data_IF_778199812861
#
_entry.id   IF_778199812861
#
_cell.length_a   1.000
_cell.length_b   1.000
_cell.length_c   1.000
_cell.angle_alpha   90.00
_cell.angle_beta   90.00
_cell.angle_gamma   90.00
#
_symmetry.space_group_name_H-M   'P 1'
#
loop_
_entity.id
_entity.type
_entity.pdbx_description
1 polymer ?
#
# COMPACT_ATOMS: atom_id res chain seq x y z
N UNK A 1 -3.25 6.36 -7.61
CA UNK A 1 -2.27 7.61 -6.41
C UNK A 1 -1.16 6.55 -6.12
N UNK A 2 -0.16 7.08 -5.62
CA UNK A 2 1.00 6.43 -5.55
C UNK A 2 1.24 6.03 -3.72
N UNK A 3 0.42 6.65 -2.87
CA UNK A 3 0.18 7.25 -2.15
C UNK A 3 -0.04 5.96 -0.63
N UNK A 4 -1.13 5.14 -1.15
CA UNK A 4 -1.43 3.96 -0.79
C UNK A 4 0.23 2.82 -0.73
N UNK A 5 0.38 3.27 -2.20
CA UNK A 5 1.76 2.15 -1.86
C UNK A 5 2.62 2.58 -1.36
N UNK A 6 3.11 3.81 -1.14
CA UNK A 6 3.95 4.41 0.48
C UNK A 6 3.64 3.99 2.10
N UNK A 7 1.93 4.20 2.42
CA UNK A 7 1.66 3.39 3.19
C UNK A 7 2.04 2.51 3.50
N UNK A 8 1.84 1.20 2.38
CA UNK A 8 2.07 -0.35 2.86
C UNK A 8 4.12 -0.11 2.89
N UNK A 9 4.60 0.72 2.26
CA UNK A 9 5.96 0.80 2.08
C UNK A 9 6.67 1.07 3.69
N UNK A 10 5.60 1.99 4.02
CA UNK A 10 6.08 2.09 5.75
C UNK A 10 5.46 1.10 6.70
N UNK A 11 5.13 -0.14 6.00
CA UNK A 11 4.23 -0.98 7.26
C UNK A 11 3.00 -0.73 7.97
N UNK A 12 2.58 0.47 7.46
CA UNK A 12 1.45 0.80 7.86
C UNK A 12 0.19 -0.33 7.49
N UNK A 13 -0.50 -0.58 9.13
CA UNK A 13 -1.68 -1.78 8.60
C UNK A 13 -2.60 -1.04 9.05
N UNK A 14 -3.93 -1.33 8.74
CA UNK A 14 -5.77 -0.90 9.03
C UNK A 14 -5.61 0.30 7.83
N UNK A 15 -5.30 0.46 6.59
CA UNK A 15 -5.18 1.05 5.69
C UNK A 15 -6.58 2.11 5.97
N UNK A 16 -7.50 1.77 5.74
CA UNK A 16 -9.14 2.20 5.43
C UNK A 16 -9.13 3.29 6.60
N UNK A 17 -7.89 2.90 7.75
CA UNK A 17 -8.44 3.63 9.37
C UNK A 17 -8.38 5.26 9.05
N UNK A 18 -9.31 6.04 9.53
CA UNK A 18 -9.04 7.53 9.03
C UNK A 18 -7.99 8.08 9.69
N UNK A 19 -7.21 7.92 10.44
CA UNK A 19 -5.71 8.44 10.74
C UNK A 19 -5.48 8.75 9.63
N UNK A 20 -5.30 6.86 9.16
CA UNK A 20 -4.65 6.39 8.31
C UNK A 20 -4.49 7.18 6.63
N UNK A 21 -5.98 7.37 6.52
CA UNK A 21 -6.31 7.94 5.15
C UNK A 21 -6.10 9.56 5.05
N UNK A 22 -6.35 9.96 6.37
CA UNK A 22 -5.84 11.74 6.26
C UNK A 22 -4.17 11.84 6.38
N UNK A 23 -3.42 11.10 7.03
CA UNK A 23 -2.41 10.93 7.13
C UNK A 23 -1.43 10.77 5.29
N UNK A 24 -1.89 9.53 5.19
CA UNK A 24 -1.60 10.02 3.13
C UNK A 24 -2.30 10.15 2.32
N UNK A 25 -3.23 11.00 2.59
CA UNK A 25 -4.26 11.69 1.29
C UNK A 25 -5.08 10.18 0.28
N UNK A 26 -5.24 9.84 1.17
CA UNK A 26 -6.31 8.50 0.32
C UNK A 26 -7.07 8.76 0.01
N UNK A 27 -7.24 9.81 0.23
CA UNK A 27 -9.41 10.80 0.09
C UNK A 27 -10.12 9.84 0.16
N UNK A 28 -10.88 8.46 0.64
CA UNK A 28 -11.37 7.47 1.44
C UNK A 28 -11.67 6.13 1.15
N UNK A 29 -12.02 5.64 2.19
CA UNK A 29 -12.05 4.09 2.36
C UNK A 29 -12.12 3.17 0.81
N UNK A 30 -13.12 3.89 0.50
CA UNK A 30 -13.60 3.46 -0.81
C UNK A 30 -12.63 3.47 -2.01
N UNK A 31 -11.75 4.46 -1.71
CA UNK A 31 -10.84 4.67 -2.93
C UNK A 31 -9.58 3.43 -2.86
N UNK A 32 -9.47 3.36 -0.97
CA UNK A 32 -8.43 2.68 -0.15
C UNK A 32 -8.80 1.04 -1.20
N UNK A 33 -9.79 0.76 -0.97
CA UNK A 33 -10.14 -0.48 -1.34
C UNK A 33 -10.43 -0.58 -2.86
N UNK A 34 -10.05 0.23 -4.11
CA UNK A 34 -10.10 0.24 -5.32
C UNK A 34 -8.64 -0.05 -5.40
N UNK A 35 -7.47 0.71 -5.11
CA UNK A 35 -6.34 0.71 -5.15
C UNK A 35 -5.75 -0.62 -4.36
N UNK A 36 -6.51 -0.87 -3.53
CA UNK A 36 -6.01 -2.38 -2.70
C UNK A 36 -6.29 -3.72 -4.04
N UNK A 37 -7.80 -3.39 -4.95
CA UNK A 37 -7.58 -4.41 -5.72
C UNK A 37 -6.65 -4.13 -6.90
N UNK A 38 -6.16 -2.94 -7.40
CA UNK A 38 -5.09 -2.49 -8.82
C UNK A 38 -4.09 -3.09 -8.04
N UNK A 39 -3.47 -2.33 -6.98
CA UNK A 39 -2.39 -3.56 -6.54
C UNK A 39 -2.52 -4.79 -6.34
N UNK A 40 -3.15 -5.54 -6.34
CA UNK A 40 -3.18 -7.47 -6.15
C UNK A 40 -3.50 -7.58 -7.42
N UNK A 41 -4.11 -7.05 -8.28
CA UNK A 41 -4.25 -7.55 -10.18
C UNK A 41 -2.89 -7.15 -10.92
N UNK A 42 -2.13 -6.42 -10.23
CA UNK A 42 -0.49 -6.10 -10.61
C UNK A 42 -0.10 -7.10 -10.22
N UNK A 43 -0.35 -7.95 -9.18
CA UNK A 43 1.24 -8.85 -8.25
C UNK A 43 2.19 -7.97 -7.52
N UNK A 44 1.76 -6.83 -7.21
CA UNK A 44 2.61 -6.23 -6.86
C UNK A 44 2.89 -6.49 -5.19
N UNK A 45 1.32 -6.53 -4.33
CA UNK A 45 1.19 -6.82 -3.01
C UNK A 45 0.22 -7.99 -3.19
N UNK A 46 0.38 -9.07 -1.99
CA UNK A 46 -0.28 -9.08 -1.78
C UNK A 46 -1.12 -9.21 -0.30
N UNK A 47 -2.53 -9.45 0.03
CA UNK A 47 -2.81 -8.96 1.34
C UNK A 47 -3.10 -10.51 2.25
N UNK A 48 -2.24 -10.66 3.46
CA UNK A 48 -2.87 -12.09 4.34
C UNK A 48 -4.10 -12.15 4.96
N UNK A 49 -4.43 -13.17 5.94
CA UNK A 49 -6.10 -13.25 6.45
C UNK A 49 -5.61 -12.43 7.51
N UNK A 50 -5.01 -11.37 7.91
CA UNK A 50 -5.39 -10.02 8.93
C UNK A 50 -5.56 -8.82 8.10
N UNK A 51 -5.38 -9.27 6.91
CA UNK A 51 -5.52 -8.26 5.68
C UNK A 51 -3.87 -7.14 5.99
N UNK A 52 -2.87 -7.59 6.28
CA UNK A 52 -1.19 -7.07 6.06
C UNK A 52 -0.87 -7.26 4.82
N UNK A 53 -0.50 -5.82 4.52
CA UNK A 53 0.56 -5.63 3.02
C UNK A 53 1.62 -6.45 3.33
N UNK A 54 1.65 -7.54 1.92
CA UNK A 54 3.08 -8.15 1.66
C UNK A 54 3.31 -7.94 0.36
N UNK A 55 4.44 -7.75 -0.24
CA UNK A 55 5.43 -7.12 -1.12
C UNK A 55 5.28 -8.36 -2.20
N UNK A 56 4.97 -8.73 -3.10
CA UNK A 56 5.22 -9.85 -3.76
C UNK A 56 6.99 -10.10 -4.57
N UNK A 57 7.55 -9.30 -4.75
CA UNK A 57 8.79 -9.06 -4.98
C UNK A 57 9.62 -8.34 -3.69
N UNK A 58 10.65 -9.24 -3.41
CA UNK A 58 11.74 -8.43 -2.47
C UNK A 58 12.55 -7.51 -3.23
N UNK A 59 12.89 -7.66 -4.40
CA UNK A 59 13.46 -7.14 -5.40
C UNK A 59 13.06 -5.79 -5.71
N UNK A 60 11.57 -5.78 -5.95
CA UNK A 60 10.71 -4.27 -6.03
C UNK A 60 10.73 -3.71 -5.25
N UNK A 61 10.54 -4.48 -3.76
CA UNK A 61 11.00 -3.17 -2.30
C UNK A 61 11.75 -2.97 -2.10
N UNK A 62 13.04 -3.32 -2.42
CA UNK A 62 14.47 -2.53 -2.41
C UNK A 62 14.77 -1.52 -3.83
N UNK A 63 14.22 -1.65 -4.69
CA UNK A 63 14.38 -0.78 -5.62
C UNK A 63 13.32 0.80 -4.95
N UNK A 64 11.86 0.35 -4.23
CA UNK A 64 11.54 1.33 -4.03
C UNK A 64 11.82 2.28 -2.83
N UNK A 65 12.50 1.31 -1.91
CA UNK A 65 13.18 2.29 -1.11
C UNK A 65 14.80 2.93 -1.53
N UNK A 66 15.25 2.38 -2.67
CA UNK A 66 16.39 3.16 -2.86
C UNK A 66 16.24 4.27 -3.91
N UNK A 67 14.91 3.91 -4.98
CA UNK A 67 14.73 4.79 -6.08
C UNK A 67 13.21 6.14 -5.69
N UNK A 68 12.49 5.25 -5.21
CA UNK A 68 11.23 5.82 -5.92
C UNK A 68 10.99 6.61 -4.25
N UNK A 69 10.91 6.30 -3.26
CA UNK A 69 10.30 6.92 -1.64
C UNK A 69 11.96 7.58 -1.03
N UNK A 70 12.64 7.83 -1.66
CA UNK A 70 13.69 8.50 -1.44
C UNK A 70 13.56 9.90 -0.57
#
# INVERSE_FOLDING_TARGET
QVNLLRAIFNGVTKLTNREVIESYGLNSSANVHRLKEALKKKEIVYFDEKEEPHFVDPIFKYWLSKYYFV
#
